data_IF_298471013160
#
_entry.id   IF_298471013160
#
_cell.length_a   1.000
_cell.length_b   1.000
_cell.length_c   1.000
_cell.angle_alpha   90.00
_cell.angle_beta   90.00
_cell.angle_gamma   90.00
#
_symmetry.space_group_name_H-M   'P 1'
#
loop_
_entity.id
_entity.type
_entity.pdbx_description
1 polymer ?
#
# COMPACT_ATOMS: atom_id res chain seq x y z
N UNK A 1 -26.08 -21.76 13.83
CA UNK A 1 -25.08 -20.19 14.17
C UNK A 1 -23.98 -20.37 13.92
N UNK A 2 -23.46 -20.02 12.53
CA UNK A 2 -21.94 -20.34 12.44
C UNK A 2 -21.12 -18.76 12.89
N UNK A 3 -20.73 -18.59 14.22
CA UNK A 3 -19.87 -17.45 14.82
C UNK A 3 -18.65 -17.37 14.25
N UNK A 4 -18.39 -16.78 13.09
CA UNK A 4 -17.18 -16.07 12.40
C UNK A 4 -16.87 -15.66 13.89
N UNK A 5 -15.87 -16.22 14.37
CA UNK A 5 -14.69 -15.42 16.01
C UNK A 5 -14.17 -15.04 14.87
N UNK A 6 -14.07 -13.25 14.57
CA UNK A 6 -12.60 -12.93 14.01
C UNK A 6 -11.55 -12.79 15.05
N UNK A 7 -10.81 -12.89 14.77
CA UNK A 7 -8.78 -13.01 15.24
C UNK A 7 -9.06 -11.34 15.38
N UNK A 8 -7.97 -10.70 16.52
CA UNK A 8 -7.07 -9.43 15.91
C UNK A 8 -6.61 -9.51 14.74
N UNK A 9 -5.92 -8.82 14.20
CA UNK A 9 -4.88 -8.44 13.44
C UNK A 9 -4.01 -8.50 14.00
N UNK A 10 -3.06 -9.51 13.70
CA UNK A 10 -1.86 -9.86 14.46
C UNK A 10 -0.38 -9.03 13.62
N UNK A 11 0.42 -8.97 13.97
CA UNK A 11 1.68 -8.23 13.03
C UNK A 11 1.34 -8.25 11.30
N UNK A 12 1.29 -6.95 11.18
CA UNK A 12 1.36 -6.65 9.63
C UNK A 12 2.76 -6.59 8.76
N UNK A 13 3.07 -7.19 8.10
CA UNK A 13 4.22 -7.50 7.29
C UNK A 13 4.20 -6.94 6.18
N UNK A 14 4.85 -6.06 5.56
CA UNK A 14 4.95 -5.65 4.19
C UNK A 14 6.09 -5.72 3.38
N UNK A 15 6.22 -6.81 2.51
CA UNK A 15 7.57 -6.96 1.71
C UNK A 15 7.07 -6.48 0.09
N UNK A 16 8.40 -6.45 -0.37
CA UNK A 16 9.31 -5.42 0.56
C UNK A 16 8.47 -3.58 0.82
N UNK A 17 9.42 -3.67 2.08
CA UNK A 17 8.80 -2.66 3.10
C UNK A 17 9.25 -1.25 2.18
N UNK A 18 9.92 -0.96 1.18
CA UNK A 18 10.35 -0.03 0.47
C UNK A 18 10.41 0.06 -0.82
N UNK A 19 10.06 0.91 -1.93
CA UNK A 19 10.07 0.32 -3.43
C UNK A 19 10.24 1.89 -3.66
N UNK A 20 11.39 1.57 -5.12
CA UNK A 20 11.47 3.23 -5.84
C UNK A 20 10.63 2.79 -7.10
N UNK A 21 9.85 3.49 -7.95
CA UNK A 21 9.42 3.43 -8.98
C UNK A 21 9.87 4.83 -9.43
N UNK A 22 9.63 4.78 -11.57
CA UNK A 22 9.60 5.92 -11.90
C UNK A 22 7.90 6.06 -12.52
N UNK A 23 7.72 7.51 -12.98
CA UNK A 23 6.44 7.70 -13.38
C UNK A 23 6.45 7.26 -14.62
N UNK A 24 4.82 6.24 -14.84
CA UNK A 24 4.91 5.53 -16.07
C UNK A 24 5.57 3.99 -15.70
N UNK A 25 6.16 3.50 -14.99
CA UNK A 25 6.46 2.07 -14.62
C UNK A 25 5.49 1.50 -14.13
N UNK A 26 5.39 0.40 -14.45
CA UNK A 26 4.80 -0.88 -13.46
C UNK A 26 5.22 -1.09 -12.37
N UNK A 27 4.29 -1.20 -10.99
CA UNK A 27 4.62 -0.98 -9.66
C UNK A 27 4.94 -2.28 -9.78
N UNK A 28 6.15 -3.18 -8.91
CA UNK A 28 6.18 -4.55 -8.83
C UNK A 28 4.85 -4.57 -7.69
N UNK A 29 4.11 -5.43 -7.46
CA UNK A 29 2.71 -5.74 -6.33
C UNK A 29 3.85 -5.86 -5.12
N UNK A 30 3.32 -4.80 -4.10
CA UNK A 30 3.92 -5.22 -2.67
C UNK A 30 2.80 -5.85 -2.13
N UNK A 31 3.27 -7.12 -1.29
CA UNK A 31 2.07 -7.66 -0.60
C UNK A 31 2.27 -7.12 0.89
N UNK A 32 0.65 -6.92 1.24
CA UNK A 32 0.09 -6.84 2.76
C UNK A 32 0.18 -7.84 3.29
N UNK A 33 0.23 -8.27 4.23
CA UNK A 33 -0.06 -9.82 5.08
C UNK A 33 -0.01 -9.95 6.31
N UNK A 34 -1.23 -9.61 6.93
CA UNK A 34 -1.58 -9.70 8.44
C UNK A 34 -2.25 -10.65 8.99
N UNK A 35 -1.88 -11.33 10.10
CA UNK A 35 -2.11 -12.13 10.55
C UNK A 35 -3.98 -11.97 10.99
N UNK A 36 -5.26 -12.48 10.25
CA UNK A 36 -6.57 -12.82 10.76
C UNK A 36 -7.36 -13.27 9.67
N UNK A 37 -9.01 -13.24 9.86
CA UNK A 37 -9.68 -13.59 8.57
C UNK A 37 -10.27 -12.10 8.27
N UNK A 38 -10.77 -12.20 7.31
CA UNK A 38 -11.60 -10.94 7.08
C UNK A 38 -11.20 -9.76 7.18
N UNK A 39 -9.78 -9.60 6.81
CA UNK A 39 -9.37 -8.35 7.22
C UNK A 39 -9.32 -7.07 5.43
N UNK A 40 -9.47 -6.07 5.86
CA UNK A 40 -9.75 -4.97 5.32
C UNK A 40 -8.23 -4.12 5.26
N UNK A 41 -8.12 -3.46 4.09
CA UNK A 41 -6.73 -2.83 4.14
C UNK A 41 -6.94 -1.56 3.61
N UNK A 42 -6.01 -0.58 4.14
CA UNK A 42 -6.63 0.79 3.75
C UNK A 42 -4.77 1.85 4.14
N UNK A 43 -4.93 2.83 3.20
CA UNK A 43 -3.80 3.30 3.32
C UNK A 43 -3.87 5.02 3.14
N UNK A 44 -2.97 5.09 4.08
CA UNK A 44 -2.68 6.65 3.87
C UNK A 44 -1.55 7.21 4.32
N UNK A 45 -0.94 8.65 3.68
CA UNK A 45 -2.07 9.38 2.80
C UNK A 45 -2.13 8.99 1.57
N UNK A 46 -3.32 9.15 0.38
CA UNK A 46 -3.72 8.31 -0.78
C UNK A 46 -2.65 8.23 -1.50
N UNK A 47 -2.71 7.13 -2.42
CA UNK A 47 -1.38 6.40 -3.21
C UNK A 47 -1.58 7.57 -4.53
N UNK A 48 -0.80 7.86 -5.25
CA UNK A 48 -0.60 8.73 -6.23
C UNK A 48 -1.32 8.16 -7.42
N UNK A 49 -2.04 9.42 -8.63
CA UNK A 49 -2.95 8.96 -9.22
C UNK A 49 -2.04 7.53 -9.78
N UNK A 50 -2.39 6.48 -10.42
CA UNK A 50 -2.43 5.54 -11.29
C UNK A 50 -1.99 4.19 -10.49
N UNK A 51 -2.22 4.43 -8.92
CA UNK A 51 -1.92 3.33 -8.26
C UNK A 51 -2.90 3.18 -7.24
N UNK A 52 -3.11 1.59 -6.92
CA UNK A 52 -4.57 1.37 -6.64
C UNK A 52 -4.01 -0.01 -5.43
N UNK A 53 -4.30 0.27 -4.36
CA UNK A 53 -4.27 -0.60 -3.13
C UNK A 53 -5.28 -2.00 -3.16
N UNK A 54 -5.85 -2.81 -3.33
CA UNK A 54 -7.03 -3.73 -3.18
C UNK A 54 -6.86 -3.78 -1.74
N UNK A 55 -7.73 -3.62 -0.98
CA UNK A 55 -8.70 -3.83 0.02
C UNK A 55 -8.59 -4.88 0.53
N UNK A 56 -8.99 -6.02 -0.13
CA UNK A 56 -9.37 -7.28 -0.14
C UNK A 56 -7.90 -8.59 -0.45
N UNK A 57 -6.96 -7.97 -1.08
CA UNK A 57 -5.71 -9.27 -0.96
C UNK A 57 -4.62 -8.28 -0.37
N UNK A 58 -4.75 -6.80 0.07
CA UNK A 58 -3.40 -6.23 0.47
C UNK A 58 -2.49 -5.53 -0.32
N UNK A 59 -2.82 -6.06 -1.52
CA UNK A 59 -1.65 -6.00 -2.99
C UNK A 59 -1.90 -4.61 -3.63
N UNK A 60 -0.40 -3.87 -3.68
CA UNK A 60 -0.44 -2.30 -3.99
C UNK A 60 0.15 -2.46 -5.70
N UNK A 61 -0.64 -2.37 -6.83
CA UNK A 61 -0.50 -2.40 -7.94
C UNK A 61 -0.95 -0.61 -8.26
N UNK A 62 -0.04 -0.54 -9.64
CA UNK A 62 -0.57 0.09 -10.66
C UNK A 62 0.64 0.66 -11.44
N UNK A 63 0.50 1.73 -11.91
CA UNK A 63 1.57 2.51 -12.79
C UNK A 63 1.28 4.36 -11.94
N UNK A 64 2.09 4.36 -11.32
CA UNK A 64 2.31 5.88 -10.80
C UNK A 64 2.51 7.02 -12.13
N UNK A 65 1.34 8.08 -11.90
CA UNK A 65 1.58 9.32 -13.40
C UNK A 65 1.53 10.39 -12.15
N UNK A 66 2.17 10.40 -11.13
CA UNK A 66 2.50 11.52 -10.48
C UNK A 66 3.94 11.59 -9.61
N UNK A 67 4.47 12.22 -9.53
CA UNK A 67 5.86 11.86 -8.44
C UNK A 67 5.84 12.51 -6.82
N UNK A 68 6.32 11.43 -6.55
CA UNK A 68 6.60 11.18 -5.20
C UNK A 68 7.88 10.71 -4.56
N UNK A 69 8.02 12.07 -3.52
CA UNK A 69 9.65 12.29 -2.79
C UNK A 69 9.94 10.72 -2.07
N UNK A 70 11.13 10.97 -3.17
CA UNK A 70 12.06 9.68 -2.43
C UNK A 70 11.80 9.69 -1.06
N UNK A 71 11.02 7.71 -0.66
CA UNK A 71 11.04 7.49 1.06
C UNK A 71 9.55 7.89 1.42
N UNK A 72 8.75 8.26 0.49
CA UNK A 72 7.56 9.07 1.36
C UNK A 72 6.81 8.07 2.00
N UNK A 73 6.78 8.07 3.26
CA UNK A 73 6.13 7.11 4.26
C UNK A 73 4.13 7.29 4.06
N UNK A 74 3.89 5.95 3.18
CA UNK A 74 2.69 5.64 3.49
C UNK A 74 1.97 4.69 4.99
N UNK A 75 1.50 4.79 5.34
CA UNK A 75 0.93 4.11 6.31
C UNK A 75 -0.41 3.27 5.70
N UNK A 76 -0.10 1.91 5.67
CA UNK A 76 -1.01 0.40 5.43
C UNK A 76 -1.60 0.24 6.93
N UNK A 77 -3.09 -0.14 6.79
CA UNK A 77 -3.99 -0.19 7.94
C UNK A 77 -4.52 -1.51 7.68
N UNK A 78 -4.15 -2.84 8.36
CA UNK A 78 -5.41 -3.87 7.90
C UNK A 78 -6.22 -3.62 8.94
N UNK A 79 -7.64 -3.98 9.13
CA UNK A 79 -8.55 -3.51 10.09
C UNK A 79 -9.68 -4.64 9.80
N UNK A 80 -10.30 -5.24 11.22
CA UNK A 80 -11.36 -6.17 11.09
C UNK A 80 -12.08 -5.93 12.31
N UNK A 81 -13.80 -6.91 12.39
CA UNK A 81 -14.59 -6.52 13.39
C UNK A 81 -13.44 -6.66 15.08
N UNK A 82 -12.48 -7.48 15.02
CA UNK A 82 -12.01 -7.49 16.31
C UNK A 82 -11.21 -6.54 16.62
N UNK A 83 -10.16 -5.70 15.39
CA UNK A 83 -9.08 -4.28 15.86
C UNK A 83 -8.30 -4.08 14.93
N UNK A 84 -7.43 -3.47 14.64
CA UNK A 84 -6.43 -2.93 13.62
C UNK A 84 -5.37 -2.75 14.06
N UNK A 85 -4.26 -2.94 12.77
CA UNK A 85 -3.18 -3.32 12.22
C UNK A 85 -2.56 -2.04 11.41
N UNK A 86 -1.29 -1.64 11.81
CA UNK A 86 -0.86 -0.60 10.72
C UNK A 86 0.71 -0.43 10.76
N UNK A 87 1.49 -0.88 9.37
CA UNK A 87 2.73 -0.66 8.98
C UNK A 87 2.77 0.57 8.41
N UNK A 88 4.49 0.57 7.73
CA UNK A 88 4.84 1.72 7.39
C UNK A 88 5.40 1.09 6.27
N UNK A 89 4.91 1.84 4.81
CA UNK A 89 5.37 1.32 3.55
C UNK A 89 6.69 2.75 3.32
N UNK A 90 7.35 2.43 2.66
CA UNK A 90 8.64 3.96 1.72
C UNK A 90 7.69 3.33 0.42
N UNK A 91 7.26 4.34 -0.27
CA UNK A 91 7.58 4.55 -1.66
C UNK A 91 7.88 5.91 -1.95
N UNK A 92 8.73 5.60 -3.01
CA UNK A 92 9.34 7.05 -3.86
C UNK A 92 9.18 6.80 -5.07
N UNK A 93 8.36 7.73 -6.18
CA UNK A 93 8.27 7.79 -7.80
C UNK A 93 9.06 9.04 -8.11
N UNK A 94 10.55 8.77 -8.88
CA UNK A 94 10.73 9.70 -9.32
C UNK A 94 10.70 9.90 -10.64
N UNK A 95 9.74 11.06 -11.30
CA UNK A 95 9.58 11.22 -12.65
C UNK A 95 10.81 11.83 -13.54
N UNK A 96 11.15 10.88 -14.80
CA UNK A 96 12.06 11.66 -15.40
C UNK A 96 11.75 13.19 -15.64
N UNK A 97 12.48 14.16 -15.43
CA UNK A 97 12.43 14.87 -15.15
C UNK A 97 12.03 15.47 -16.67
N UNK A 98 10.57 15.94 -16.35
CA UNK A 98 9.92 16.49 -17.78
C UNK A 98 10.83 17.80 -18.38
N UNK A 99 11.98 17.75 -19.26
CA UNK A 99 12.42 18.51 -20.06
C UNK A 99 11.43 19.28 -19.96
N UNK A 100 12.02 20.83 -19.63
CA UNK A 100 11.77 22.12 -19.79
C UNK A 100 10.71 22.40 -21.06
N UNK A 101 9.08 22.60 -20.93
CA UNK A 101 8.30 23.25 -21.69
C UNK A 101 8.67 24.40 -21.77
N UNK A 102 9.49 24.78 -22.99
CA UNK A 102 9.60 26.21 -23.29
C UNK A 102 8.78 26.99 -23.91
#
# INVERSE_FOLDING_TARGET
>A
VSIAVYDRPGSLVIDPPEVLLRVGECMPPVFVSARGTGLQFRVYPPLPRGLVLDPITGTICGIPEEDVTVGKVFTVTAYNDAGETSEKLRLGVVSMPHSLAY
#
